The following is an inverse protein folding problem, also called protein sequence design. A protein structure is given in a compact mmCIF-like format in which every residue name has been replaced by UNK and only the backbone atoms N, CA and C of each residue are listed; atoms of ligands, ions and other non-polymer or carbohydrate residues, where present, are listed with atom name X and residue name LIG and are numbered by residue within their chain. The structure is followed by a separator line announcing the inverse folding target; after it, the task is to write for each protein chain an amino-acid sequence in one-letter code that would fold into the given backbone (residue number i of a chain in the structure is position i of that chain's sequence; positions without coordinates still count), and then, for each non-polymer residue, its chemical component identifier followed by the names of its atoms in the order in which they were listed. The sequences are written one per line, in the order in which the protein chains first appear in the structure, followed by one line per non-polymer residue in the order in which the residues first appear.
data_IF_556243848616
#
_entry.id   IF_556243848616
#
_cell.length_a   1.000
_cell.length_b   1.000
_cell.length_c   1.000
_cell.angle_alpha   90.00
_cell.angle_beta   90.00
_cell.angle_gamma   90.00
#
_symmetry.space_group_name_H-M   'P 1'
#
loop_
_entity.id
_entity.type
_entity.pdbx_description
1 polymer ?
#
# COMPACT_ATOMS: atom_id res chain seq x y z
N UNK A 1 7.21 8.07 6.63
CA UNK A 1 6.90 8.25 5.36
C UNK A 1 7.75 7.23 4.54
N UNK A 2 7.07 7.23 3.20
CA UNK A 2 7.79 5.62 2.55
C UNK A 2 8.37 6.69 0.92
N UNK A 3 9.28 6.28 0.93
CA UNK A 3 10.03 7.02 -0.45
C UNK A 3 9.97 5.54 -2.13
N UNK A 4 10.11 6.11 -2.99
CA UNK A 4 9.49 5.17 -3.88
C UNK A 4 10.48 5.82 -5.01
N UNK A 5 11.28 4.57 -5.45
CA UNK A 5 12.15 4.62 -6.64
C UNK A 5 12.48 4.11 -7.56
N UNK A 6 12.64 4.73 -8.83
CA UNK A 6 12.51 4.14 -10.05
C UNK A 6 13.83 4.01 -10.86
N UNK A 7 14.33 2.76 -11.24
CA UNK A 7 15.24 2.61 -12.20
C UNK A 7 15.74 3.56 -13.36
N UNK A 8 15.96 4.63 -13.59
CA UNK A 8 15.59 5.11 -15.23
C UNK A 8 17.33 5.37 -15.48
N UNK A 9 17.77 4.63 -16.75
CA UNK A 9 18.81 4.43 -17.43
C UNK A 9 20.43 4.19 -16.51
N UNK A 10 19.99 2.94 -15.45
CA UNK A 10 20.66 2.21 -14.75
C UNK A 10 20.91 3.32 -13.33
N UNK A 11 20.08 4.39 -12.90
CA UNK A 11 20.55 5.31 -11.90
C UNK A 11 19.19 5.35 -10.75
N UNK A 12 18.87 5.03 -10.35
CA UNK A 12 18.18 5.46 -9.15
C UNK A 12 17.61 6.51 -9.03
N UNK A 13 16.11 6.81 -8.94
CA UNK A 13 15.86 8.34 -8.92
C UNK A 13 14.56 7.90 -8.27
N UNK A 14 14.35 9.09 -7.74
CA UNK A 14 12.86 9.54 -6.46
C UNK A 14 11.50 9.35 -7.39
N UNK A 15 10.63 8.59 -7.33
CA UNK A 15 9.99 8.58 -8.30
C UNK A 15 8.25 9.00 -7.39
N UNK A 16 8.84 9.20 -6.25
CA UNK A 16 7.87 10.26 -5.11
C UNK A 16 7.84 9.63 -3.96
N UNK A 17 7.73 10.53 -2.79
CA UNK A 17 7.29 10.45 -1.61
C UNK A 17 5.67 9.76 -1.48
N UNK A 18 5.37 9.21 -0.31
CA UNK A 18 4.42 8.54 0.37
C UNK A 18 4.21 9.00 1.81
N UNK A 19 3.56 10.53 1.65
CA UNK A 19 4.06 11.15 3.01
C UNK A 19 2.70 10.90 3.99
N UNK A 20 2.68 11.03 4.81
CA UNK A 20 1.82 10.36 5.95
C UNK A 20 0.91 9.47 5.71
N UNK A 21 1.17 7.94 6.02
CA UNK A 21 -0.01 7.33 6.37
C UNK A 21 -0.90 7.89 7.58
N UNK A 22 -2.33 7.62 7.35
CA UNK A 22 -3.30 8.68 8.41
C UNK A 22 -3.22 8.41 9.74
N UNK A 23 -2.06 7.16 10.27
CA UNK A 23 -1.69 7.08 11.75
C UNK A 23 -0.21 6.94 11.47
N UNK A 24 0.43 7.61 12.42
CA UNK A 24 2.06 7.95 12.53
C UNK A 24 2.55 6.60 12.71
N UNK A 25 2.30 5.10 12.73
CA UNK A 25 2.91 4.29 12.95
C UNK A 25 3.78 4.02 11.77
N UNK A 26 4.96 3.50 11.74
CA UNK A 26 6.02 2.50 10.70
C UNK A 26 5.24 1.38 10.10
N UNK A 27 5.53 1.48 8.89
CA UNK A 27 5.37 0.67 8.06
C UNK A 27 5.56 -0.81 8.18
N UNK A 28 4.80 -1.58 8.02
CA UNK A 28 5.12 -3.27 8.47
C UNK A 28 5.26 -4.25 7.29
N UNK A 29 4.82 -3.76 5.84
CA UNK A 29 5.13 -4.35 5.00
C UNK A 29 4.11 -3.40 3.64
N UNK A 30 5.25 -3.90 2.26
CA UNK A 30 4.83 -3.31 1.30
C UNK A 30 4.33 -4.11 0.25
N UNK A 31 4.15 -3.71 -0.83
CA UNK A 31 3.84 -4.28 -2.41
C UNK A 31 3.32 -3.56 -3.09
N UNK A 32 3.92 -3.58 -4.39
CA UNK A 32 3.79 -2.91 -5.53
C UNK A 32 3.47 -3.53 -6.82
N UNK A 33 2.58 -3.27 -7.57
CA UNK A 33 2.17 -3.77 -8.72
C UNK A 33 3.29 -3.90 -10.14
N UNK A 34 2.97 -4.47 -10.83
CA UNK A 34 4.52 -4.78 -11.59
C UNK A 34 4.88 -3.45 -12.46
N UNK A 35 4.12 -3.14 -12.97
CA UNK A 35 3.93 -1.79 -13.43
C UNK A 35 4.55 -0.34 -12.68
N UNK A 36 4.95 -0.41 -11.09
CA UNK A 36 5.49 0.64 -10.23
C UNK A 36 4.23 1.46 -10.08
N UNK A 37 3.02 1.58 -9.81
CA UNK A 37 2.23 2.52 -10.29
C UNK A 37 1.18 2.38 -9.44
N UNK A 38 1.14 1.08 -8.81
CA UNK A 38 -0.35 1.22 -7.55
C UNK A 38 1.02 0.74 -6.56
N UNK A 39 0.81 1.00 -5.50
CA UNK A 39 1.34 0.44 -4.14
C UNK A 39 0.37 0.61 -3.08
N UNK A 40 0.69 -0.60 -2.59
CA UNK A 40 -0.17 -1.07 -0.49
C UNK A 40 0.78 -0.73 0.27
N UNK A 41 0.71 -0.10 1.03
CA UNK A 41 1.42 0.16 2.96
C UNK A 41 1.04 -0.30 3.87
N UNK A 42 1.06 -1.21 4.38
CA UNK A 42 0.40 -1.65 5.70
C UNK A 42 0.72 -1.54 6.82
N UNK A 43 0.47 -0.91 7.85
CA UNK A 43 1.37 -0.89 9.42
C UNK A 43 0.51 -1.96 10.03
N UNK A 44 1.01 -1.40 11.49
CA UNK A 44 0.03 -2.10 12.52
C UNK A 44 -1.22 -2.24 12.75
N UNK A 45 -2.22 -1.26 12.17
CA UNK A 45 -3.32 -0.68 12.41
C UNK A 45 -3.93 -1.12 11.31
N UNK A 46 -3.35 -0.73 9.98
CA UNK A 46 -4.27 -0.30 8.87
C UNK A 46 -3.25 -0.47 7.50
N UNK A 47 -3.88 -1.42 6.53
CA UNK A 47 -3.31 -0.74 5.24
C UNK A 47 -4.08 0.60 4.30
N UNK A 48 -2.89 0.99 3.09
CA UNK A 48 -3.38 1.84 2.46
C UNK A 48 -2.65 1.67 1.40
N UNK A 49 -3.85 1.73 -0.06
CA UNK A 49 -3.57 2.12 -1.38
C UNK A 49 -3.58 3.18 -1.66
N UNK A 50 -2.26 3.31 -2.76
CA UNK A 50 -1.77 4.31 -3.21
C UNK A 50 -1.70 4.21 -4.96
N UNK A 51 -2.33 5.01 -5.96
CA UNK A 51 -1.82 5.53 -6.87
C UNK A 51 -0.94 6.23 -7.68
N UNK A 52 0.21 6.03 -8.05
CA UNK A 52 0.67 7.02 -8.99
C UNK A 52 0.06 7.81 -9.66
N UNK A 53 -0.12 9.38 -9.97
CA UNK A 53 -0.39 10.16 -10.26
C UNK A 53 0.71 11.52 -10.48
N UNK A 54 1.51 11.14 -11.83
CA UNK A 54 2.45 12.19 -12.05
C UNK A 54 1.85 13.70 -12.56
N UNK A 55 0.68 14.00 -12.60
CA UNK A 55 -0.29 15.43 -13.28
C UNK A 55 -0.30 15.98 -11.60
N UNK A 56 -0.32 15.12 -10.27
CA UNK A 56 -0.86 16.00 -9.54
C UNK A 56 0.40 16.62 -8.49
N UNK A 57 0.41 18.01 -9.20
CA UNK A 57 0.90 18.59 -8.96
C UNK A 57 0.50 19.87 -7.63
N UNK A 58 -0.50 19.20 -7.09
CA UNK A 58 -1.17 19.78 -5.87
C UNK A 58 -0.57 19.47 -4.45
N UNK A 59 0.25 18.32 -4.62
CA UNK A 59 0.55 17.81 -3.08
C UNK A 59 1.89 17.37 -3.44
N UNK A 60 3.17 17.18 -2.96
CA UNK A 60 4.46 17.15 -2.62
C UNK A 60 4.48 15.79 -2.95
N UNK A 61 3.62 15.15 -3.46
CA UNK A 61 3.78 13.58 -3.64
C UNK A 61 2.72 13.36 -4.65
N UNK A 62 3.94 12.38 -5.68
CA UNK A 62 3.07 12.17 -7.27
C UNK A 62 2.38 10.83 -6.61
N UNK A 63 1.91 10.30 -5.03
CA UNK A 63 1.14 9.71 -4.94
C UNK A 63 -0.06 10.05 -4.38
N UNK A 64 -1.45 9.55 -4.42
CA UNK A 64 -2.71 9.63 -4.02
C UNK A 64 -3.47 8.68 -3.27
N UNK A 65 -3.82 8.78 -2.53
CA UNK A 65 -4.69 7.71 -2.10
C UNK A 65 -5.55 6.89 -2.47
N UNK A 66 -5.70 5.83 -2.58
CA UNK A 66 -7.03 5.54 -3.92
C UNK A 66 -8.05 4.71 -3.22
N UNK A 67 -7.60 4.42 -1.41
CA UNK A 67 -8.62 3.19 -0.82
C UNK A 67 -8.01 3.23 0.60
N UNK A 68 -8.38 2.38 1.58
CA UNK A 68 -8.10 1.80 2.53
C UNK A 68 -8.83 0.92 2.99
N UNK A 69 -8.32 0.10 3.59
CA UNK A 69 -8.72 -1.70 3.93
C UNK A 69 -9.44 -1.00 5.33
N UNK A 70 -10.31 -1.96 5.43
CA UNK A 70 -11.06 -2.07 6.67
C UNK A 70 -10.71 -2.45 8.19
N UNK A 71 -10.20 -1.49 9.08
CA UNK A 71 -9.51 -2.07 10.25
C UNK A 71 -10.03 -2.56 11.65
N UNK A 72 -10.48 -3.63 11.37
CA UNK A 72 -11.33 -4.73 11.93
C UNK A 72 -10.57 -4.48 13.34
N UNK A 73 -10.04 -3.85 14.40
CA UNK A 73 -9.33 -3.41 15.57
C UNK A 73 -8.62 -4.11 15.96
N UNK A 74 -8.28 -5.43 15.62
CA UNK A 74 -7.25 -6.59 16.67
C UNK A 74 -5.93 -6.57 15.78
N UNK A 75 -4.83 -5.95 15.71
CA UNK A 75 -3.70 -6.28 15.48
C UNK A 75 -3.56 -6.54 14.28
N UNK A 76 -2.59 -5.67 13.44
CA UNK A 76 -1.40 -6.04 12.93
C UNK A 76 -1.27 -6.69 11.06
N UNK A 77 -1.85 -5.52 10.56
CA UNK A 77 -1.50 -6.32 9.35
C UNK A 77 -0.26 -6.62 9.11
N UNK A 78 0.76 -7.44 8.79
CA UNK A 78 2.20 -7.54 9.21
C UNK A 78 2.80 -7.99 7.66
N UNK A 79 2.02 -8.61 6.78
CA UNK A 79 2.33 -8.97 5.20
C UNK A 79 1.33 -8.46 4.08
N UNK A 80 1.94 -7.58 3.01
CA UNK A 80 0.92 -7.36 2.10
C UNK A 80 1.45 -8.17 0.84
N UNK A 81 0.74 -9.04 -0.23
CA UNK A 81 1.48 -9.50 -1.09
C UNK A 81 0.04 -8.88 -2.47
N UNK A 82 0.51 -8.15 -3.75
CA UNK A 82 0.28 -7.73 -4.83
C UNK A 82 0.36 -8.50 -5.89
N UNK A 83 -1.26 -8.77 -6.44
CA UNK A 83 -1.05 -9.28 -8.18
C UNK A 83 0.08 -8.76 -8.82
N UNK A 84 0.66 -9.38 -9.81
CA UNK A 84 1.32 -8.59 -11.27
C UNK A 84 0.61 -6.89 -11.25
N UNK A 85 -1.06 -7.16 -11.82
CA UNK A 85 -1.61 -5.91 -12.34
C UNK A 85 -1.97 -4.87 -11.19
N UNK A 86 -1.70 -5.23 -9.82
CA UNK A 86 -2.39 -4.49 -8.65
C UNK A 86 -3.45 -4.81 -8.36
N UNK A 87 -4.50 -5.63 -9.34
CA UNK A 87 -6.08 -5.42 -8.97
C UNK A 87 -6.19 -6.17 -7.97
N UNK A 88 -5.19 -7.20 -7.31
CA UNK A 88 -5.68 -8.45 -6.33
C UNK A 88 -4.67 -7.91 -5.42
N UNK A 89 -5.23 -7.79 -3.74
CA UNK A 89 -4.36 -8.07 -2.52
C UNK A 89 -4.42 -9.18 -1.79
N UNK A 90 -3.34 -9.72 -1.04
CA UNK A 90 -3.69 -10.61 0.15
C UNK A 90 -2.47 -9.58 1.09
N UNK A 91 -3.33 -9.32 2.50
CA UNK A 91 -3.39 -9.27 3.47
C UNK A 91 -3.30 -9.73 4.50
N UNK A 92 -2.08 -10.36 5.00
CA UNK A 92 -2.24 -11.24 6.33
C UNK A 92 -1.99 -10.33 7.78
N UNK A 93 -2.76 -10.68 8.51
CA UNK A 93 -3.29 -11.18 10.16
C UNK A 93 -2.35 -11.87 10.65
N UNK A 94 -1.59 -11.56 11.57
CA UNK A 94 -1.13 -12.74 12.97
C UNK A 94 -2.36 -12.45 14.21
N UNK A 95 -3.10 -13.72 14.71
CA UNK A 95 -3.62 -13.38 15.83
C UNK A 95 -2.60 -13.59 16.53
N UNK A 96 -3.19 -12.64 17.74
CA UNK A 96 -2.66 -12.73 19.22
C UNK A 96 -2.99 -14.11 20.00
N UNK A 97 -4.10 -14.32 19.88
CA UNK A 97 -4.57 -15.39 20.64
C UNK A 97 -4.95 -16.51 19.60
N UNK A 98 -4.22 -17.44 20.48
CA UNK A 98 -4.48 -19.02 19.92
C UNK A 98 -3.86 -19.14 18.10
N UNK A 99 -2.74 -18.03 18.17
CA UNK A 99 -1.73 -18.18 16.70
C UNK A 99 -2.13 -18.70 15.42
N UNK A 100 -3.85 -18.84 14.89
CA UNK A 100 -4.15 -19.25 13.91
C UNK A 100 -4.15 -18.21 12.82
N UNK A 101 -4.35 -16.66 13.05
CA UNK A 101 -3.59 -15.72 12.13
C UNK A 101 -5.42 -15.72 11.09
N UNK A 102 -5.32 -14.82 10.38
CA UNK A 102 -6.52 -14.82 8.86
C UNK A 102 -5.45 -13.98 7.93
N UNK A 103 -5.84 -14.38 6.72
CA UNK A 103 -5.82 -13.72 5.47
C UNK A 103 -6.60 -13.40 5.29
N UNK A 104 -6.74 -11.62 4.47
CA UNK A 104 -8.06 -10.85 4.04
C UNK A 104 -7.56 -10.71 2.43
N UNK A 105 -8.74 -10.98 1.17
CA UNK A 105 -8.04 -11.35 -0.40
C UNK A 105 -9.02 -9.65 -0.49
N UNK A 106 -8.18 -9.08 -1.49
CA UNK A 106 -8.99 -7.94 -2.14
C UNK A 106 -9.08 -7.63 -2.94
N UNK A 107 -9.97 -7.33 -3.98
CA UNK A 107 -10.08 -7.05 -5.38
C UNK A 107 -10.38 -5.52 -5.65
N UNK A 108 -9.60 -4.61 -6.33
CA UNK A 108 -9.70 -3.51 -6.41
C UNK A 108 -11.40 -3.62 -8.00
N UNK A 109 -12.22 -2.85 -7.02
CA UNK A 109 -13.47 -2.49 -8.58
C UNK A 109 -13.21 -1.43 -9.20
N UNK A 110 -13.07 -0.98 -10.40
CA UNK A 110 -13.23 0.10 -11.10
C UNK A 110 -14.31 0.69 -11.01
N UNK A 111 -14.62 2.23 -10.39
CA UNK A 111 -16.07 2.85 -10.10
C UNK A 111 -16.29 2.97 -11.90
N UNK A 112 -17.17 2.61 -12.29
CA UNK A 112 -18.11 3.12 -13.17
C UNK A 112 -18.91 4.03 -12.58
N UNK A 113 -18.13 5.75 -13.32
CA UNK A 113 -18.68 6.76 -13.00
C UNK A 113 -18.56 7.21 -14.73
#
# INVERSE_FOLDING_TARGET
NSFVYELVSGQWQLKGEILNTPRATPATGTCISADGNFIVVSTHQQAYAFQYNPEDNITETSWVPVGTFPADARFGYTRVSCSTDGRTMAIGRPSTSGWVGSVSVFQAVESEY
#
